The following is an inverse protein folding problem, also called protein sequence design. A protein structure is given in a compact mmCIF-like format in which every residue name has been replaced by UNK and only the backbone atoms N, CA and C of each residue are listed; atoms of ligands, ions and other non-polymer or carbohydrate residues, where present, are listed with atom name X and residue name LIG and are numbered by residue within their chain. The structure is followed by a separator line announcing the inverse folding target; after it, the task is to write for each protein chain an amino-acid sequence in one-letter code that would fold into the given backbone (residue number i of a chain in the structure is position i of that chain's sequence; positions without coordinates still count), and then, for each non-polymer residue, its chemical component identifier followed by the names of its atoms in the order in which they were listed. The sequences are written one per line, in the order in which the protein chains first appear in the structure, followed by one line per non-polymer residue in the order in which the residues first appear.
data_IF_955271691303
#
_entry.id   IF_955271691303
#
_cell.length_a   1.000
_cell.length_b   1.000
_cell.length_c   1.000
_cell.angle_alpha   90.00
_cell.angle_beta   90.00
_cell.angle_gamma   90.00
#
_symmetry.space_group_name_H-M   'P 1'
#
loop_
_entity.id
_entity.type
_entity.pdbx_description
1 polymer ?
#
# COMPACT_ATOMS: atom_id res chain seq x y z
N UNK A 1 -6.74 -2.16 -40.76
CA UNK A 1 -6.32 -3.21 -39.72
C UNK A 1 -4.82 -3.41 -39.57
N UNK A 2 -4.23 -1.82 -38.44
CA UNK A 2 -2.89 -1.80 -38.43
C UNK A 2 -2.57 -2.14 -37.69
N UNK A 3 -1.74 -3.54 -37.68
CA UNK A 3 -0.82 -4.28 -36.44
C UNK A 3 0.08 -3.23 -36.11
N UNK A 4 0.25 -3.30 -35.24
CA UNK A 4 1.06 -2.66 -34.09
C UNK A 4 2.26 -3.32 -33.13
N UNK A 5 3.22 -3.48 -34.18
CA UNK A 5 4.32 -4.29 -33.51
C UNK A 5 4.62 -4.11 -32.59
N UNK A 6 4.25 -4.21 -31.45
CA UNK A 6 5.14 -4.25 -29.95
C UNK A 6 5.98 -5.19 -29.65
N UNK A 7 7.03 -4.22 -29.95
CA UNK A 7 8.21 -5.14 -29.81
C UNK A 7 8.73 -6.06 -28.59
N UNK A 8 9.53 -7.35 -28.67
CA UNK A 8 9.35 -8.10 -27.84
C UNK A 8 9.81 -8.07 -26.61
N UNK A 9 10.02 -6.58 -25.91
CA UNK A 9 9.98 -6.39 -24.49
C UNK A 9 8.79 -5.48 -24.10
N UNK A 10 7.86 -5.76 -24.61
CA UNK A 10 6.34 -5.09 -24.06
C UNK A 10 5.99 -5.77 -22.60
N UNK A 11 5.96 -4.88 -21.39
CA UNK A 11 5.82 -4.49 -20.09
C UNK A 11 4.66 -5.53 -20.21
N UNK A 12 4.67 -6.25 -19.30
CA UNK A 12 2.92 -7.35 -19.62
C UNK A 12 2.11 -7.15 -18.33
N UNK A 13 2.67 -6.39 -17.57
CA UNK A 13 1.78 -5.99 -16.57
C UNK A 13 0.50 -4.96 -17.52
N UNK A 14 1.09 -4.56 -18.41
CA UNK A 14 0.24 -3.46 -19.41
C UNK A 14 -1.30 -4.02 -19.55
N UNK A 15 -1.07 -5.42 -20.48
CA UNK A 15 -2.01 -6.39 -20.21
C UNK A 15 -3.08 -6.00 -19.27
N UNK A 16 -3.12 -6.06 -18.34
CA UNK A 16 -3.86 -5.89 -16.47
C UNK A 16 -4.67 -4.71 -16.83
N UNK A 17 -3.69 -3.52 -16.70
CA UNK A 17 -4.31 -1.96 -17.35
C UNK A 17 -5.50 -2.18 -17.89
N UNK A 18 -6.56 -1.35 -17.81
CA UNK A 18 -7.12 -0.53 -18.67
C UNK A 18 -6.97 0.87 -19.58
N UNK A 19 -5.91 0.12 -20.10
CA UNK A 19 -5.06 1.46 -20.85
C UNK A 19 -5.83 2.26 -22.03
N UNK A 20 -7.11 1.79 -22.23
CA UNK A 20 -7.94 2.59 -23.07
C UNK A 20 -8.74 3.47 -22.11
N UNK A 21 -8.71 3.59 -20.44
CA UNK A 21 -9.16 4.82 -19.65
C UNK A 21 -7.82 5.04 -19.16
N UNK A 22 -6.85 4.31 -18.57
CA UNK A 22 -5.64 5.37 -18.05
C UNK A 22 -4.99 4.86 -18.79
N UNK A 23 -4.41 6.15 -20.19
CA UNK A 23 -3.47 5.77 -21.12
C UNK A 23 -2.08 6.45 -20.39
N UNK A 24 -1.66 5.22 -19.57
CA UNK A 24 -0.37 5.24 -18.52
C UNK A 24 1.18 4.67 -19.36
N UNK A 25 0.96 4.34 -21.04
CA UNK A 25 1.62 4.17 -21.78
C UNK A 25 2.91 5.07 -21.90
N UNK A 26 2.27 6.40 -22.50
CA UNK A 26 3.04 7.55 -23.16
C UNK A 26 2.77 9.09 -21.82
N UNK A 27 3.52 8.96 -21.10
CA UNK A 27 2.96 10.32 -20.14
C UNK A 27 3.75 11.80 -20.41
N UNK A 28 4.65 11.63 -21.75
CA UNK A 28 5.31 12.97 -22.71
C UNK A 28 4.17 13.56 -23.39
N UNK A 29 3.48 12.63 -23.98
CA UNK A 29 2.70 13.75 -25.01
C UNK A 29 0.75 12.99 -25.15
N UNK A 30 -0.01 14.11 -25.50
CA UNK A 30 -1.48 13.62 -25.72
C UNK A 30 -1.95 12.99 -24.59
N UNK A 31 -3.46 11.90 -24.80
CA UNK A 31 -3.81 11.55 -24.15
C UNK A 31 -3.70 11.38 -22.94
N UNK A 32 -2.07 11.00 -22.52
CA UNK A 32 -1.54 9.82 -21.72
C UNK A 32 -0.70 11.39 -20.37
N UNK A 33 -0.07 12.23 -21.23
CA UNK A 33 0.20 14.21 -20.30
C UNK A 33 -0.74 14.43 -19.82
N UNK A 34 -1.79 14.55 -20.68
CA UNK A 34 -3.21 15.24 -19.87
C UNK A 34 -4.02 14.74 -18.79
N UNK A 35 -4.18 13.07 -18.85
CA UNK A 35 -4.28 11.90 -18.08
C UNK A 35 -3.78 12.12 -16.49
N UNK A 36 -2.02 12.21 -16.68
CA UNK A 36 -1.39 12.73 -15.56
C UNK A 36 -1.34 14.06 -15.00
N UNK A 37 -1.98 14.77 -15.45
CA UNK A 37 -2.02 16.00 -15.26
C UNK A 37 -3.32 16.05 -14.53
N UNK A 38 -4.33 15.25 -14.97
CA UNK A 38 -5.66 15.20 -13.87
C UNK A 38 -5.08 14.23 -12.81
N UNK A 39 -4.20 13.38 -12.51
CA UNK A 39 -3.84 12.62 -11.62
C UNK A 39 -3.15 13.49 -10.63
N UNK A 40 -2.38 14.69 -10.97
CA UNK A 40 -1.53 15.26 -9.96
C UNK A 40 -2.13 16.30 -9.83
N UNK A 41 -3.19 17.13 -10.28
CA UNK A 41 -4.01 18.16 -10.10
C UNK A 41 -5.35 17.72 -9.01
N UNK A 42 -5.58 15.99 -8.68
CA UNK A 42 -6.42 15.32 -7.76
C UNK A 42 -5.39 15.12 -6.46
N UNK A 43 -3.92 15.10 -6.61
CA UNK A 43 -3.23 14.62 -5.73
C UNK A 43 -2.84 16.02 -4.57
N UNK A 44 -2.64 16.94 -5.36
CA UNK A 44 -2.43 18.12 -4.94
C UNK A 44 -3.94 18.45 -4.10
N UNK A 45 -5.24 18.50 -4.58
CA UNK A 45 -6.57 19.23 -4.38
C UNK A 45 -6.69 18.66 -3.13
N UNK A 46 -6.69 17.07 -3.02
CA UNK A 46 -7.15 16.30 -2.66
C UNK A 46 -6.20 15.30 -1.42
N UNK A 47 -5.05 15.15 -1.86
CA UNK A 47 -3.77 14.59 -0.93
C UNK A 47 -4.08 12.73 -1.43
N UNK A 48 -4.86 12.74 -2.45
CA UNK A 48 -5.06 10.90 -3.11
C UNK A 48 -5.49 11.06 -4.62
N UNK A 49 -5.31 10.09 -5.22
CA UNK A 49 -5.79 9.67 -6.63
C UNK A 49 -6.38 8.46 -6.69
N UNK A 50 -7.81 8.35 -7.06
CA UNK A 50 -8.80 7.22 -7.19
C UNK A 50 -8.68 6.96 -8.82
N UNK A 51 -8.55 5.80 -9.19
CA UNK A 51 -8.42 5.53 -10.48
C UNK A 51 -9.48 3.79 -10.59
N UNK A 52 -10.70 4.33 -10.67
CA UNK A 52 -11.56 3.09 -10.23
C UNK A 52 -11.76 2.34 -11.75
N UNK A 53 -11.38 1.57 -11.42
CA UNK A 53 -11.44 -0.07 -12.65
C UNK A 53 -10.26 0.05 -13.41
N UNK A 54 -8.84 0.50 -12.70
CA UNK A 54 -7.71 0.77 -13.48
C UNK A 54 -7.47 -0.50 -14.07
N UNK A 55 -7.79 -1.81 -13.06
CA UNK A 55 -7.71 -3.48 -13.49
C UNK A 55 -8.41 -3.68 -14.57
N UNK A 56 -8.53 -4.52 -16.11
CA UNK A 56 -9.34 -4.83 -16.90
C UNK A 56 -10.09 -5.97 -16.03
N UNK A 57 -11.54 -5.89 -15.82
CA UNK A 57 -12.13 -6.80 -14.93
C UNK A 57 -11.41 -8.52 -15.69
N UNK A 58 -11.41 -8.95 -16.48
CA UNK A 58 -11.07 -10.48 -16.42
C UNK A 58 -9.05 -9.77 -15.71
N UNK A 59 -8.48 -9.59 -15.60
CA UNK A 59 -7.45 -9.44 -14.80
C UNK A 59 -7.49 -9.37 -13.10
N UNK A 60 -9.01 -8.67 -12.96
CA UNK A 60 -9.17 -8.49 -11.77
C UNK A 60 -9.46 -9.64 -11.43
N UNK A 61 -10.38 -10.08 -12.08
CA UNK A 61 -10.84 -11.70 -11.68
C UNK A 61 -9.57 -12.79 -11.40
N UNK A 62 -8.42 -12.63 -12.07
CA UNK A 62 -7.50 -13.73 -12.44
C UNK A 62 -6.50 -13.11 -10.82
N UNK A 63 -6.35 -11.60 -10.38
CA UNK A 63 -5.76 -11.11 -9.80
C UNK A 63 -6.44 -12.19 -8.61
N UNK A 64 -7.62 -11.59 -8.25
CA UNK A 64 -8.68 -11.91 -7.07
C UNK A 64 -8.15 -13.71 -6.91
N UNK A 65 -8.64 -14.11 -7.43
CA UNK A 65 -7.99 -15.96 -8.00
C UNK A 65 -6.81 -16.48 -7.32
N UNK A 66 -5.84 -15.48 -8.30
CA UNK A 66 -4.62 -15.80 -7.30
C UNK A 66 -4.18 -15.65 -6.00
N UNK A 67 -4.64 -14.16 -5.75
CA UNK A 67 -4.80 -13.98 -4.01
C UNK A 67 -5.61 -14.69 -3.27
N UNK A 68 -6.34 -15.24 -3.36
CA UNK A 68 -7.65 -16.20 -2.63
C UNK A 68 -6.71 -17.56 -2.62
N UNK A 69 -5.60 -17.85 -3.66
CA UNK A 69 -5.51 -18.96 -3.50
C UNK A 69 -3.96 -18.83 -2.95
N UNK A 70 -3.41 -17.96 -2.37
CA UNK A 70 -2.10 -17.68 -1.48
C UNK A 70 -2.38 -17.74 0.26
N UNK A 71 -3.90 -16.75 0.12
CA UNK A 71 -4.01 -16.39 1.74
C UNK A 71 -4.00 -17.98 2.57
N UNK A 72 -4.81 -18.73 2.28
CA UNK A 72 -4.21 -20.05 3.36
C UNK A 72 -3.33 -19.78 3.68
N UNK A 73 -1.74 -19.73 3.26
CA UNK A 73 -0.25 -20.33 3.47
C UNK A 73 -0.04 -18.87 4.31
N UNK A 74 -1.10 -18.01 4.56
CA UNK A 74 -0.27 -16.69 5.31
C UNK A 74 -0.85 -16.48 6.81
N UNK A 75 -0.36 -16.32 7.64
CA UNK A 75 -0.48 -15.89 8.69
C UNK A 75 -1.45 -14.89 9.15
N UNK A 76 -2.49 -15.52 10.53
CA UNK A 76 -3.40 -14.41 10.73
C UNK A 76 -2.09 -13.75 12.07
N UNK A 77 -2.06 -12.25 11.59
CA UNK A 77 -1.80 -11.42 12.52
C UNK A 77 -2.35 -10.75 13.80
N UNK A 78 -1.73 -10.80 15.03
CA UNK A 78 -2.31 -9.16 16.06
C UNK A 78 -1.13 -8.09 15.65
N UNK A 79 -1.39 -7.45 15.10
CA UNK A 79 -0.36 -6.03 14.97
C UNK A 79 -0.89 -4.94 15.92
N UNK A 80 0.38 -4.85 16.72
CA UNK A 80 0.39 -3.81 17.98
C UNK A 80 1.79 -2.61 17.61
N UNK A 81 0.88 -1.18 17.27
CA UNK A 81 1.83 -0.33 17.71
C UNK A 81 1.51 0.77 17.58
N UNK A 82 1.92 1.93 18.10
CA UNK A 82 1.82 3.20 18.09
C UNK A 82 1.50 4.07 15.86
N UNK A 83 0.74 4.85 15.90
CA UNK A 83 0.81 5.55 14.76
C UNK A 83 1.80 5.89 13.54
N UNK A 84 3.09 5.47 14.23
CA UNK A 84 4.19 5.42 13.39
C UNK A 84 5.03 4.40 13.26
N UNK A 85 4.30 3.31 13.44
CA UNK A 85 4.94 2.08 13.00
C UNK A 85 5.89 1.67 14.37
N UNK A 86 5.91 2.28 15.42
CA UNK A 86 6.61 1.87 16.17
C UNK A 86 5.92 1.25 17.58
N UNK A 87 7.09 0.63 18.47
CA UNK A 87 6.71 -0.02 19.80
C UNK A 87 6.22 1.06 20.42
N UNK A 88 4.85 1.37 21.45
CA UNK A 88 4.46 2.29 22.53
C UNK A 88 6.02 2.58 23.51
N UNK A 89 5.89 3.84 23.67
CA UNK A 89 6.83 4.21 24.33
C UNK A 89 6.18 4.60 25.89
N UNK A 90 5.90 4.38 26.72
CA UNK A 90 5.43 4.74 27.79
C UNK A 90 6.10 5.50 29.02
N UNK A 91 7.61 5.99 28.62
CA UNK A 91 7.94 6.88 28.88
C UNK A 91 8.19 8.73 28.52
N UNK A 92 7.20 8.62 27.57
CA UNK A 92 6.47 9.95 27.00
C UNK A 92 5.31 10.61 27.52
N UNK A 93 5.17 11.59 27.55
CA UNK A 93 4.56 12.51 28.17
C UNK A 93 2.52 11.84 28.11
N UNK A 94 1.68 11.73 28.76
CA UNK A 94 0.33 11.27 28.59
C UNK A 94 0.09 11.36 27.19
N UNK A 95 -0.26 12.63 26.63
CA UNK A 95 -0.62 12.69 25.43
C UNK A 95 -0.02 12.44 24.53
N UNK A 96 1.36 12.23 24.50
CA UNK A 96 2.13 11.84 23.06
C UNK A 96 1.62 10.36 22.30
N UNK A 97 1.47 10.46 20.94
CA UNK A 97 0.65 9.45 20.29
C UNK A 97 1.37 8.26 20.60
N UNK A 98 2.88 8.73 20.63
CA UNK A 98 4.04 7.07 20.81
C UNK A 98 3.86 6.63 21.68
N UNK A 99 3.29 6.81 22.88
CA UNK A 99 2.52 6.47 24.24
C UNK A 99 1.06 5.56 23.61
N UNK A 100 0.23 5.58 22.78
CA UNK A 100 -0.87 4.76 22.40
C UNK A 100 -0.40 3.89 21.62
N UNK A 101 -1.29 2.66 22.12
CA UNK A 101 -1.16 1.32 21.41
C UNK A 101 -2.56 1.35 20.17
N UNK A 102 -2.33 0.79 18.91
CA UNK A 102 -3.12 0.31 17.98
C UNK A 102 -3.12 -0.90 17.70
N UNK A 103 -4.24 -1.86 17.77
CA UNK A 103 -3.65 -2.97 17.46
C UNK A 103 -4.94 -3.15 16.47
N UNK A 104 -4.77 -3.85 15.56
CA UNK A 104 -5.79 -4.55 14.68
C UNK A 104 -5.33 -6.27 13.99
N UNK A 105 -5.83 -6.50 13.29
CA UNK A 105 -6.00 -8.00 12.98
C UNK A 105 -6.11 -8.20 11.32
N UNK A 106 -4.99 -8.98 10.63
CA UNK A 106 -5.61 -9.01 9.75
C UNK A 106 -4.82 -10.65 8.85
N UNK A 107 -4.91 -11.17 8.07
CA UNK A 107 -3.78 -12.25 7.44
C UNK A 107 -3.32 -10.85 6.08
N UNK A 108 -2.09 -11.53 6.40
CA UNK A 108 -0.90 -10.89 5.53
C UNK A 108 0.07 -11.59 4.87
N UNK A 109 0.09 -11.59 3.47
CA UNK A 109 1.33 -12.08 2.32
C UNK A 109 2.30 -10.87 2.58
N UNK A 110 3.72 -11.34 3.07
CA UNK A 110 4.43 -10.56 2.63
C UNK A 110 5.23 -11.05 1.27
N UNK A 111 6.23 -9.83 0.89
CA UNK A 111 6.96 -10.10 -0.52
C UNK A 111 7.51 -11.44 -0.80
N UNK A 112 8.40 -11.75 0.16
CA UNK A 112 9.01 -13.17 0.14
C UNK A 112 7.85 -14.43 0.02
N UNK A 113 6.72 -14.17 0.38
CA UNK A 113 5.81 -15.20 0.04
C UNK A 113 4.94 -14.99 -1.40
N UNK A 114 5.10 -14.39 -2.19
CA UNK A 114 4.44 -14.00 -3.27
C UNK A 114 5.56 -14.70 -4.70
N UNK A 115 5.29 -15.40 -5.44
CA UNK A 115 6.39 -16.22 -5.93
C UNK A 115 6.73 -14.96 -7.51
N UNK A 116 7.85 -14.96 -7.64
CA UNK A 116 7.99 -13.84 -9.16
C UNK A 116 7.00 -13.97 -10.55
N UNK A 117 6.71 -14.96 -10.20
CA UNK A 117 5.82 -15.36 -12.07
C UNK A 117 4.17 -14.56 -11.73
N UNK A 118 3.69 -14.49 -10.53
CA UNK A 118 2.59 -14.43 -10.02
C UNK A 118 1.97 -12.88 -11.00
N UNK A 119 0.53 -12.67 -11.42
CA UNK A 119 0.45 -11.40 -12.06
C UNK A 119 0.46 -10.28 -10.80
N UNK A 120 0.39 -10.34 -9.90
CA UNK A 120 0.83 -8.98 -8.85
C UNK A 120 1.78 -8.71 -8.32
N UNK A 121 2.95 -9.37 -8.75
CA UNK A 121 4.37 -9.10 -8.92
C UNK A 121 4.70 -8.75 -10.00
N UNK A 122 4.49 -9.24 -11.29
CA UNK A 122 4.25 -8.79 -13.30
C UNK A 122 4.12 -6.94 -12.97
N UNK A 123 3.08 -7.00 -12.36
CA UNK A 123 2.05 -5.35 -11.93
C UNK A 123 3.12 -4.78 -11.56
N UNK A 124 3.61 -5.21 -10.36
CA UNK A 124 4.48 -4.16 -9.45
C UNK A 124 6.09 -4.38 -9.92
N UNK A 125 6.46 -5.01 -10.87
CA UNK A 125 7.79 -5.03 -11.54
C UNK A 125 7.49 -4.07 -13.00
N UNK A 126 6.36 -3.66 -13.15
CA UNK A 126 6.26 -2.93 -14.35
C UNK A 126 6.96 -1.69 -14.20
N UNK A 127 8.32 -1.36 -14.92
CA UNK A 127 8.71 -0.08 -15.19
C UNK A 127 7.61 1.28 -15.30
N UNK A 128 6.89 0.92 -16.19
CA UNK A 128 5.52 1.82 -16.83
C UNK A 128 4.72 2.30 -15.66
N UNK A 129 4.15 0.99 -14.43
CA UNK A 129 3.18 1.26 -14.01
C UNK A 129 4.10 2.44 -12.52
N UNK A 130 5.59 1.98 -12.56
CA UNK A 130 6.74 2.59 -11.22
C UNK A 130 6.83 4.60 -11.72
N UNK A 131 7.00 4.74 -13.50
CA UNK A 131 7.22 5.51 -14.11
C UNK A 131 6.06 6.70 -13.76
N UNK A 132 4.42 6.11 -13.92
CA UNK A 132 3.25 6.49 -13.62
C UNK A 132 3.35 7.12 -12.02
N UNK A 133 3.30 6.42 -11.48
CA UNK A 133 3.57 6.35 -9.33
C UNK A 133 4.41 7.30 -9.53
N UNK A 134 5.77 7.66 -9.86
CA UNK A 134 6.59 8.57 -9.66
C UNK A 134 6.07 10.02 -10.41
N UNK A 135 5.80 10.07 -11.75
CA UNK A 135 4.92 11.30 -11.96
C UNK A 135 4.08 11.67 -11.51
N UNK A 136 2.55 10.92 -10.72
CA UNK A 136 1.69 11.51 -10.09
C UNK A 136 1.74 11.95 -9.13
N UNK A 137 3.10 11.26 -8.31
CA UNK A 137 3.03 11.86 -7.02
C UNK A 137 4.92 13.25 -7.29
N UNK A 138 4.88 13.60 -8.17
CA UNK A 138 5.87 14.62 -8.74
C UNK A 138 7.09 14.25 -7.99
N UNK A 139 7.28 13.08 -8.03
CA UNK A 139 9.18 12.50 -7.51
C UNK A 139 10.30 12.48 -8.55
N UNK A 140 11.09 12.71 -8.02
CA UNK A 140 12.62 13.28 -9.26
C UNK A 140 13.12 11.65 -9.17
N UNK A 141 12.94 10.78 -8.29
CA UNK A 141 13.34 9.67 -8.46
C UNK A 141 12.23 9.02 -7.88
N UNK A 142 12.18 7.31 -8.26
CA UNK A 142 11.54 6.94 -7.71
C UNK A 142 11.58 4.96 -7.74
N UNK A 143 11.99 4.34 -6.65
CA UNK A 143 12.75 2.70 -6.54
C UNK A 143 11.42 1.89 -5.80
N UNK A 144 11.30 0.69 -6.48
CA UNK A 144 10.47 -0.42 -5.67
C UNK A 144 11.14 0.20 -4.25
N UNK A 145 10.21 -0.27 -3.24
CA UNK A 145 11.12 -0.92 -2.15
C UNK A 145 12.06 -1.75 -2.18
N UNK A 146 13.68 -2.43 -1.76
CA UNK A 146 13.95 -3.25 -1.86
C UNK A 146 13.64 -4.66 -0.72
N UNK A 147 12.98 -3.97 0.69
CA UNK A 147 12.51 -4.83 1.20
C UNK A 147 11.86 -6.03 1.30
N UNK A 148 12.40 -7.26 1.71
CA UNK A 148 11.74 -8.37 0.96
C UNK A 148 10.80 -8.94 1.62
N UNK A 149 9.91 -8.18 2.88
CA UNK A 149 8.90 -8.41 3.25
C UNK A 149 7.42 -7.44 3.08
N UNK A 150 8.15 -6.23 2.62
CA UNK A 150 7.03 -5.08 2.48
C UNK A 150 7.04 -4.29 1.08
N UNK A 151 7.83 -4.70 0.33
CA UNK A 151 7.80 -4.00 -1.09
C UNK A 151 6.88 -4.42 -1.58
N UNK A 152 6.01 -5.58 -2.07
CA UNK A 152 4.36 -5.48 -2.20
C UNK A 152 4.02 -6.37 -1.10
N UNK A 153 2.78 -6.31 -0.65
CA UNK A 153 2.11 -7.36 0.60
C UNK A 153 0.55 -7.89 -0.35
N UNK A 154 -0.06 -8.30 0.39
CA UNK A 154 -1.22 -8.63 0.43
C UNK A 154 -1.87 -8.83 1.72
N UNK A 155 -2.90 -7.63 2.08
CA UNK A 155 -4.09 -7.43 3.36
C UNK A 155 -4.89 -8.26 3.03
N UNK A 156 -6.00 -9.20 3.94
CA UNK A 156 -6.63 -9.13 3.87
C UNK A 156 -7.46 -9.19 5.15
N UNK A 157 -8.36 -8.33 5.39
CA UNK A 157 -9.11 -7.97 6.16
C UNK A 157 -10.69 -8.78 6.54
N UNK A 158 -11.10 -9.76 7.47
CA UNK A 158 -11.99 -10.65 7.27
C UNK A 158 -12.96 -9.58 8.04
N UNK A 159 -14.63 -10.25 8.28
CA UNK A 159 -15.24 -9.44 8.67
C UNK A 159 -14.80 -9.15 10.75
N UNK A 160 -15.45 -8.13 10.74
CA UNK A 160 -15.24 -7.58 12.50
C UNK A 160 -13.60 -7.60 12.27
N UNK A 161 -12.89 -7.31 11.54
CA UNK A 161 -11.39 -6.67 11.31
C UNK A 161 -11.56 -5.50 11.08
N UNK A 162 -10.59 -4.27 11.13
CA UNK A 162 -10.01 -3.61 10.24
C UNK A 162 -9.01 -3.10 10.49
N UNK A 163 -8.38 -2.04 9.57
CA UNK A 163 -7.22 -1.39 9.73
C UNK A 163 -6.53 -0.42 10.31
N UNK A 164 -5.79 -0.69 11.61
CA UNK A 164 -5.56 0.53 12.22
C UNK A 164 -4.67 1.76 12.19
N UNK A 165 -5.14 2.77 12.53
CA UNK A 165 -4.30 4.13 12.45
C UNK A 165 -2.98 4.30 12.25
N UNK A 166 -2.14 4.50 10.86
CA UNK A 166 -0.41 4.69 11.13
C UNK A 166 -0.46 5.41 9.65
N UNK A 167 0.64 6.23 9.94
CA UNK A 167 1.61 6.19 9.02
C UNK A 167 2.46 5.40 8.24
N UNK A 168 2.67 5.41 7.13
CA UNK A 168 3.45 4.63 6.01
C UNK A 168 4.97 4.78 6.86
N UNK A 169 5.59 3.77 6.80
CA UNK A 169 7.22 4.04 6.59
C UNK A 169 7.61 5.27 5.54
N UNK A 170 7.24 4.41 4.24
CA UNK A 170 7.59 5.09 3.14
C UNK A 170 6.76 6.82 2.62
N UNK A 171 6.96 7.70 2.23
CA UNK A 171 5.98 8.64 1.76
C UNK A 171 5.36 7.58 0.65
N UNK A 172 5.94 7.37 -0.18
CA UNK A 172 5.10 6.91 -1.53
C UNK A 172 4.01 5.38 -1.47
N UNK A 173 3.64 4.99 -1.13
CA UNK A 173 2.22 3.75 -1.03
C UNK A 173 1.32 3.81 -2.10
N UNK A 174 1.04 2.75 -2.71
CA UNK A 174 0.04 2.90 -3.09
C UNK A 174 -0.64 1.34 -3.34
N UNK A 175 -2.18 1.30 -2.69
CA UNK A 175 -2.92 0.18 -2.98
C UNK A 175 -3.78 -0.07 -4.00
N UNK A 176 -3.86 -0.99 -4.75
CA UNK A 176 -4.85 -1.95 -5.35
C UNK A 176 -6.02 -2.85 -4.44
N UNK A 177 -6.84 -2.26 -4.46
CA UNK A 177 -8.50 -2.96 -3.68
C UNK A 177 -8.58 -4.55 -4.72
N UNK A 178 -8.41 -5.65 -4.59
CA UNK A 178 -8.84 -6.63 -5.47
C UNK A 178 -9.68 -7.34 -5.23
N UNK A 179 -10.34 -7.16 -4.00
CA UNK A 179 -11.76 -7.62 -3.61
C UNK A 179 -11.85 -6.27 -2.49
N UNK A 180 -13.24 -5.57 -2.73
CA UNK A 180 -14.07 -4.82 -1.41
C UNK A 180 -14.94 -5.92 -0.48
N UNK A 181 -15.09 -5.04 0.49
CA UNK A 181 -16.13 -5.94 1.83
C UNK A 181 -17.51 -5.67 0.88
N UNK A 182 -18.50 -6.64 1.64
CA UNK A 182 -19.77 -6.28 1.45
C UNK A 182 -20.16 -4.81 2.00
N UNK A 183 -19.95 -4.40 3.02
CA UNK A 183 -20.51 -3.30 3.92
C UNK A 183 -18.68 -2.75 4.36
N UNK A 184 -18.73 -1.65 4.86
CA UNK A 184 -17.78 -1.01 5.93
C UNK A 184 -16.23 -1.52 4.88
N UNK A 185 -15.18 -1.24 5.29
CA UNK A 185 -13.66 -2.07 4.67
C UNK A 185 -13.07 -0.29 4.14
N UNK A 186 -13.66 0.64 4.82
CA UNK A 186 -13.71 2.17 4.17
C UNK A 186 -12.13 2.33 4.22
N UNK A 187 -11.17 3.28 3.25
CA UNK A 187 -10.53 3.99 3.15
C UNK A 187 -10.27 5.10 4.33
N UNK A 188 -9.82 5.57 5.18
CA UNK A 188 -10.04 6.49 5.81
C UNK A 188 -8.79 7.40 5.80
N UNK A 189 -8.79 8.55 6.09
CA UNK A 189 -7.41 9.51 6.44
C UNK A 189 -7.66 10.93 6.15
N UNK A 190 -6.59 11.55 6.70
CA UNK A 190 -6.36 12.92 7.12
C UNK A 190 -5.17 13.18 6.46
N UNK A 191 -5.76 13.49 5.05
CA UNK A 191 -4.48 13.76 3.89
C UNK A 191 -3.90 14.91 4.35
N UNK A 192 -2.29 14.32 4.23
CA UNK A 192 -0.73 15.14 4.30
C UNK A 192 -1.21 16.61 5.82
N UNK A 193 -1.20 15.25 6.66
CA UNK A 193 -1.47 15.75 8.49
C UNK A 193 -0.13 15.71 8.83
N UNK A 194 1.01 15.78 8.24
CA UNK A 194 2.23 15.77 8.54
C UNK A 194 2.75 16.03 7.59
N UNK A 195 4.39 16.55 7.55
CA UNK A 195 5.63 16.82 6.56
C UNK A 195 6.25 16.73 7.31
N UNK A 196 7.70 16.42 6.41
CA UNK A 196 9.28 16.00 7.11
C UNK A 196 9.40 16.91 8.51
N UNK A 197 8.65 18.39 8.62
CA UNK A 197 9.23 18.89 9.36
C UNK A 197 8.01 19.50 10.51
N UNK A 198 6.56 19.14 10.31
CA UNK A 198 5.72 19.35 11.31
C UNK A 198 4.52 18.17 10.92
N UNK A 199 3.60 18.22 12.35
CA UNK A 199 2.47 17.44 12.14
C UNK A 199 1.56 18.57 12.86
N UNK A 200 0.33 18.59 12.16
CA UNK A 200 -1.25 18.66 12.31
C UNK A 200 -1.66 18.02 13.63
N UNK A 201 -1.07 17.89 15.07
CA UNK A 201 -1.28 17.42 16.15
C UNK A 201 -2.64 17.73 16.60
N UNK A 202 -3.49 18.67 16.31
CA UNK A 202 -4.60 19.10 16.64
C UNK A 202 -5.87 18.20 15.92
N UNK A 203 -5.24 18.24 14.25
CA UNK A 203 -6.11 17.56 13.72
C UNK A 203 -6.06 15.63 14.03
N UNK A 204 -4.37 15.25 13.93
CA UNK A 204 -4.33 13.91 14.91
C UNK A 204 -4.88 13.57 15.70
N UNK A 205 -4.72 14.65 17.16
CA UNK A 205 -5.32 13.76 18.47
C UNK A 205 -7.14 13.92 17.88
N UNK A 206 -7.57 14.81 17.56
CA UNK A 206 -9.05 14.42 17.36
C UNK A 206 -9.70 13.79 16.59
N UNK A 207 -8.93 13.23 15.79
CA UNK A 207 -8.98 11.96 14.95
C UNK A 207 -8.92 10.66 15.94
N UNK A 208 -7.87 10.96 16.42
CA UNK A 208 -7.55 10.07 17.39
C UNK A 208 -8.54 9.64 18.80
N UNK A 209 -8.99 10.50 19.20
CA UNK A 209 -10.14 10.42 20.18
C UNK A 209 -11.60 10.21 19.41
N UNK A 210 -11.78 9.88 18.10
CA UNK A 210 -12.99 9.12 17.47
C UNK A 210 -13.84 10.32 16.53
N UNK A 211 -13.19 11.75 16.82
CA UNK A 211 -13.71 12.49 15.85
C UNK A 211 -13.22 12.08 14.11
N UNK A 212 -14.67 11.85 13.53
CA UNK A 212 -14.10 11.36 12.10
C UNK A 212 -14.44 12.82 11.00
N UNK A 213 -15.17 13.80 12.08
CA UNK A 213 -15.47 14.88 11.27
C UNK A 213 -14.73 15.45 9.92
N UNK A 214 -13.45 15.51 10.16
CA UNK A 214 -12.60 15.92 9.48
C UNK A 214 -11.56 14.86 8.37
N UNK A 215 -12.42 13.15 8.95
CA UNK A 215 -11.68 12.84 7.67
C UNK A 215 -11.89 12.61 6.27
N UNK A 216 -11.14 12.31 5.63
CA UNK A 216 -11.82 12.07 4.11
C UNK A 216 -11.87 10.70 4.05
N UNK A 217 -13.02 9.86 3.73
CA UNK A 217 -13.69 8.79 3.31
C UNK A 217 -14.29 8.45 1.83
N UNK A 218 -13.91 7.40 1.14
CA UNK A 218 -14.15 7.37 -0.29
C UNK A 218 -14.55 6.13 -0.42
N UNK A 219 -15.49 5.54 -0.99
CA UNK A 219 -15.81 4.06 -1.53
C UNK A 219 -14.93 4.06 -2.45
N UNK A 220 -14.28 2.77 -2.52
CA UNK A 220 -13.64 1.90 -3.07
C UNK A 220 -14.36 0.68 -3.89
N UNK A 221 -14.16 0.41 -5.31
CA UNK A 221 -14.20 -0.40 -5.76
C UNK A 221 -13.79 -1.63 -6.05
N UNK A 222 -13.96 -2.92 -6.50
CA UNK A 222 -12.51 -3.88 -6.40
C UNK A 222 -12.35 -3.21 -7.99
N UNK A 223 -10.87 -3.39 -8.29
CA UNK A 223 -9.93 -2.91 -9.35
C UNK A 223 -9.73 -1.34 -9.35
N UNK A 224 -9.66 -0.67 -8.03
CA UNK A 224 -9.48 0.67 -7.44
C UNK A 224 -7.58 0.66 -7.56
N UNK A 225 -7.08 1.56 -8.23
CA UNK A 225 -5.98 1.62 -7.80
C UNK A 225 -5.82 3.46 -7.09
N UNK A 226 -5.34 3.37 -6.49
CA UNK A 226 -5.48 4.32 -5.39
C UNK A 226 -3.89 5.02 -5.15
N UNK A 227 -3.45 6.09 -5.28
CA UNK A 227 -2.33 6.65 -5.21
C UNK A 227 -2.70 8.05 -4.32
N UNK A 228 -1.51 8.23 -3.07
CA UNK A 228 -2.08 8.95 -1.68
C UNK A 228 -0.40 8.89 -1.15
N UNK A 229 0.26 9.86 -0.50
CA UNK A 229 0.79 10.12 0.26
C UNK A 229 0.98 9.26 1.85
N UNK A 230 1.03 7.92 1.90
CA UNK A 230 0.81 7.42 3.15
C UNK A 230 1.52 7.83 4.19
N UNK A 231 3.24 7.89 3.97
CA UNK A 231 4.16 9.01 4.96
C UNK A 231 3.98 10.03 5.25
N UNK A 232 2.37 11.04 4.96
CA UNK A 232 2.18 12.15 4.75
C UNK A 232 1.10 11.90 5.56
N UNK A 233 0.31 10.70 5.29
CA UNK A 233 -1.24 10.77 5.77
C UNK A 233 -1.72 10.15 6.63
N UNK A 234 -2.63 10.35 7.71
CA UNK A 234 -2.41 9.05 8.78
C UNK A 234 -3.77 8.36 8.66
N UNK A 235 -3.65 7.17 8.37
CA UNK A 235 -4.52 6.37 7.66
C UNK A 235 -5.38 5.66 8.04
N UNK A 236 -6.08 4.78 7.42
CA UNK A 236 -6.82 3.44 8.60
C UNK A 236 -8.04 2.78 7.35
N UNK A 237 -8.37 2.04 7.94
CA UNK A 237 -9.40 1.61 7.21
C UNK A 237 -10.43 0.82 8.28
N UNK A 238 -12.29 1.13 7.96
CA UNK A 238 -12.93 1.11 8.60
C UNK A 238 -13.28 -0.69 9.07
N UNK A 239 -14.34 -1.02 10.00
CA UNK A 239 -14.43 -2.36 10.14
C UNK A 239 -14.88 -3.47 9.25
N UNK A 240 -14.96 -4.09 8.52
CA UNK A 240 -15.43 -4.92 7.59
C UNK A 240 -16.62 -5.61 7.95
N UNK A 241 -17.35 -5.81 6.93
CA UNK A 241 -18.76 -6.52 7.54
C UNK A 241 -19.02 -7.49 6.16
N UNK A 242 -20.27 -8.32 6.42
CA UNK A 242 -20.18 -9.32 5.17
C UNK A 242 -19.72 -11.08 5.18
N UNK A 243 -19.76 -11.13 4.29
CA UNK A 243 -19.57 -12.72 4.18
C UNK A 243 -17.68 -13.22 3.63
N UNK A 244 -17.28 -11.94 2.83
CA UNK A 244 -15.85 -12.36 2.34
C UNK A 244 -14.98 -11.61 2.85
N UNK A 245 -13.64 -11.92 2.96
CA UNK A 245 -12.72 -10.33 3.46
C UNK A 245 -12.55 -9.39 2.27
N UNK A 246 -11.77 -8.53 2.66
CA UNK A 246 -11.30 -7.27 2.09
C UNK A 246 -10.49 -7.53 1.30
N UNK A 247 -9.58 -7.73 0.75
CA UNK A 247 -8.33 -7.84 0.48
C UNK A 247 -7.69 -7.13 -0.75
N UNK A 248 -6.24 -6.44 -0.29
CA UNK A 248 -5.98 -5.24 -0.55
C UNK A 248 -4.25 -5.36 -0.94
N UNK A 249 -3.65 -5.33 -2.50
CA UNK A 249 -2.23 -5.24 -2.76
C UNK A 249 -1.89 -4.18 -2.26
N UNK A 250 -0.51 -3.92 -1.45
CA UNK A 250 -0.15 -2.54 -1.21
C UNK A 250 1.01 -2.78 -1.65
N UNK A 251 1.52 -1.39 -3.05
CA UNK A 251 3.05 -1.44 -3.63
C UNK A 251 4.02 -0.50 -2.55
N UNK A 252 5.03 -1.08 -2.42
CA UNK A 252 5.83 0.77 -1.49
C UNK A 252 6.58 0.68 -2.35
N UNK A 253 7.23 2.13 -2.30
CA UNK A 253 7.96 2.56 -3.11
C UNK A 253 9.10 4.01 -2.12
N UNK A 254 10.39 4.12 -3.02
CA UNK A 254 10.94 5.25 -1.59
C UNK A 254 11.88 5.77 -2.89
N UNK A 255 12.40 7.26 -2.56
CA UNK A 255 13.23 7.87 -3.13
C UNK A 255 14.57 7.40 -3.07
N UNK A 256 14.80 6.39 -2.21
CA UNK A 256 16.26 5.98 -1.31
C UNK A 256 16.17 4.33 -2.22
N UNK A 257 17.10 4.57 -3.59
CA UNK A 257 17.46 3.01 -3.84
C UNK A 257 17.96 2.21 -2.68
N UNK A 258 17.52 0.69 -2.88
CA UNK A 258 17.91 -0.15 -1.81
C UNK A 258 17.03 0.22 -0.53
N UNK A 259 16.03 0.75 -0.62
CA UNK A 259 15.17 0.98 0.75
C UNK A 259 15.13 -0.59 1.32
N UNK A 260 15.40 -1.04 2.39
CA UNK A 260 14.99 -1.70 3.38
C UNK A 260 14.21 -1.50 4.63
N UNK A 261 13.00 -1.99 4.94
CA UNK A 261 12.45 -1.43 6.33
C UNK A 261 13.22 -2.22 7.72
N UNK A 262 13.29 -1.31 9.23
CA UNK A 262 14.02 -1.84 9.87
C UNK A 262 13.45 -3.17 10.49
N UNK A 263 14.02 -4.34 10.56
CA UNK A 263 14.64 -5.23 11.23
C UNK A 263 12.42 -5.50 12.55
N UNK A 264 12.67 -4.06 13.16
CA UNK A 264 11.85 -4.08 14.57
C UNK A 264 10.41 -4.10 13.83
N UNK A 265 10.30 -3.32 12.68
CA UNK A 265 9.39 -2.76 12.11
C UNK A 265 8.50 -4.04 11.22
N UNK A 266 9.60 -4.96 10.56
CA UNK A 266 9.27 -6.09 10.08
C UNK A 266 8.63 -7.28 10.98
N UNK A 267 9.53 -7.62 11.91
CA UNK A 267 8.81 -8.10 13.05
C UNK A 267 8.09 -8.08 13.38
N UNK A 268 7.57 -6.78 13.80
CA UNK A 268 6.22 -6.21 14.22
C UNK A 268 4.97 -6.11 13.93
N UNK A 269 5.04 -6.35 12.64
CA UNK A 269 4.12 -6.62 10.99
C UNK A 269 3.88 -8.12 11.24
N UNK A 270 4.98 -9.21 10.76
CA UNK A 270 4.62 -10.30 10.60
C UNK A 270 5.24 -11.02 11.00
N UNK A 271 5.39 -10.97 12.43
CA UNK A 271 5.11 -11.81 13.62
C UNK A 271 6.75 -12.49 13.86
N UNK A 272 6.48 -14.33 14.27
CA UNK A 272 7.89 -14.58 14.23
C UNK A 272 8.52 -15.15 13.66
N UNK A 273 7.55 -15.35 11.95
CA UNK A 273 8.22 -15.76 11.07
C UNK A 273 9.66 -15.14 10.43
N UNK A 274 8.99 -13.68 10.47
CA UNK A 274 10.33 -12.76 9.89
C UNK A 274 11.23 -12.80 11.33
N UNK A 275 10.90 -12.87 12.40
CA UNK A 275 11.74 -12.96 13.46
C UNK A 275 12.91 -14.07 12.95
N UNK A 276 12.11 -15.42 13.04
CA UNK A 276 13.34 -16.13 12.94
C UNK A 276 14.34 -16.32 11.59
N UNK A 277 13.35 -15.12 10.74
CA UNK A 277 14.11 -14.88 9.17
C UNK A 277 15.75 -14.16 9.40
N UNK A 278 15.52 -13.39 10.20
CA UNK A 278 16.21 -12.58 10.84
C UNK A 278 17.46 -13.02 11.46
N UNK A 279 16.43 -13.58 12.90
CA UNK A 279 17.55 -14.41 14.02
C UNK A 279 18.69 -15.11 13.11
N UNK A 280 18.10 -16.35 12.46
CA UNK A 280 18.93 -17.34 11.54
C UNK A 280 20.08 -16.87 10.61
N UNK A 281 19.85 -15.50 9.73
CA UNK A 281 20.47 -14.44 9.22
C UNK A 281 21.98 -13.99 9.69
N UNK A 282 21.47 -13.60 11.13
CA UNK A 282 22.18 -12.87 12.10
C UNK A 282 23.72 -13.70 12.83
N UNK A 283 22.73 -15.29 13.42
CA UNK A 283 23.40 -16.19 13.74
C UNK A 283 24.58 -16.55 12.22
N UNK A 284 23.97 -16.92 11.08
CA UNK A 284 24.96 -17.27 9.86
C UNK A 284 25.78 -16.43 9.87
N UNK A 285 26.09 -14.97 9.45
CA UNK A 285 27.01 -13.77 9.66
C UNK A 285 27.83 -14.04 10.72
N UNK A 286 27.33 -14.19 11.82
CA UNK A 286 28.90 -14.01 13.09
C UNK A 286 29.73 -15.62 13.03
N UNK A 287 28.69 -16.26 12.30
CA UNK A 287 29.63 -18.10 12.39
C UNK A 287 30.80 -17.68 10.64
N UNK A 288 30.17 -16.93 9.87
CA UNK A 288 31.45 -16.93 9.08
C UNK A 288 32.47 -15.62 9.48
N UNK A 289 32.64 -15.16 10.26
CA UNK A 289 33.44 -14.06 10.73
C UNK A 289 34.49 -14.73 11.90
#
# INVERSE_FOLDING_TARGET
MSKTDLGTDADMALNLVDLARYPIADLETGEGAEFLKVCQDHMETHGWCNLDGFIRPDALAALEDETTNFLPGAEVLTIKRNIYQGAVDPTLPADDPRRREYTHVATQLADDQLPADTLIQQLYQSEILTDFVRRVQKKPVLYRCADEFQALNVVALYPGSWHAWHYDTTECTVTLLLKAAESGGDFAFLPNSRTDETEDRAAVDRLLAGDMSHTQKFDRRAGTFTLFRGGYSLHGVTEVFGAHPRITAIMTYDEQMGRVISDDINVRIYGKRVEKILGDRKAAMTQAQ
#
